data_IF_213612793290
#
_entry.id   IF_213612793290
#
_cell.length_a   1.000
_cell.length_b   1.000
_cell.length_c   1.000
_cell.angle_alpha   90.00
_cell.angle_beta   90.00
_cell.angle_gamma   90.00
#
_symmetry.space_group_name_H-M   'P 1'
#
loop_
_entity.id
_entity.type
_entity.pdbx_description
1 polymer ?
#
# COMPACT_ATOMS: atom_id res chain seq x y z
N UNK A 1 -17.02 24.28 10.38
CA UNK A 1 -16.05 23.39 9.57
C UNK A 1 -16.41 22.18 10.20
N UNK A 2 -16.66 21.37 9.34
CA UNK A 2 -17.12 19.61 9.63
C UNK A 2 -16.50 19.04 8.60
N UNK A 3 -15.27 18.89 8.91
CA UNK A 3 -14.46 17.94 8.69
C UNK A 3 -14.35 16.60 9.30
N UNK A 4 -15.41 15.81 8.52
CA UNK A 4 -15.46 14.68 8.95
C UNK A 4 -15.21 13.57 7.53
N UNK A 5 -13.34 13.59 7.87
CA UNK A 5 -12.74 12.38 7.80
C UNK A 5 -12.83 11.19 8.70
N UNK A 6 -13.55 10.64 8.23
CA UNK A 6 -13.88 9.28 9.17
C UNK A 6 -11.94 9.00 9.71
N UNK A 7 -11.63 8.46 10.91
CA UNK A 7 -10.37 7.91 11.53
C UNK A 7 -9.73 7.19 10.47
N UNK A 8 -8.60 7.61 10.13
CA UNK A 8 -7.79 6.21 9.21
C UNK A 8 -8.14 4.79 9.86
N UNK A 9 -8.09 4.49 10.65
CA UNK A 9 -8.79 3.15 11.30
C UNK A 9 -10.21 3.02 10.80
N UNK A 10 -10.75 3.19 10.83
CA UNK A 10 -12.28 3.04 10.38
C UNK A 10 -11.89 2.74 8.69
N UNK A 11 -11.15 3.49 7.82
CA UNK A 11 -10.77 3.20 6.62
C UNK A 11 -11.11 1.86 5.92
N UNK A 12 -11.15 0.87 5.09
CA UNK A 12 -10.97 -0.40 4.90
C UNK A 12 -9.56 -0.59 5.03
N UNK A 13 -8.91 -1.49 4.96
CA UNK A 13 -7.69 -2.43 5.27
C UNK A 13 -6.47 -2.03 3.79
N UNK A 14 -7.14 -2.23 3.19
CA UNK A 14 -6.15 -1.65 2.02
C UNK A 14 -5.69 -0.28 2.03
N UNK A 15 -6.34 0.52 2.54
CA UNK A 15 -6.68 1.78 2.59
C UNK A 15 -5.43 2.68 3.78
N UNK A 16 -5.68 2.02 4.97
CA UNK A 16 -4.78 1.93 6.08
C UNK A 16 -3.55 1.83 5.96
N UNK A 17 -3.20 0.16 5.14
CA UNK A 17 -2.15 -0.08 4.78
C UNK A 17 -1.09 0.71 3.55
N UNK A 18 -2.10 1.27 2.89
CA UNK A 18 -1.54 2.34 1.87
C UNK A 18 -0.86 3.68 2.19
N UNK A 19 -1.53 4.34 3.56
CA UNK A 19 -1.10 5.30 4.22
C UNK A 19 0.12 4.98 4.93
N UNK A 20 0.21 3.89 5.44
CA UNK A 20 1.28 3.30 5.87
C UNK A 20 2.72 2.89 5.24
N UNK A 21 2.37 2.60 4.52
CA UNK A 21 3.56 2.63 3.52
C UNK A 21 4.11 3.48 3.08
N UNK A 22 3.30 4.91 2.73
CA UNK A 22 3.67 6.14 2.41
C UNK A 22 4.09 6.64 3.25
N UNK A 23 3.52 7.33 4.46
CA UNK A 23 4.74 7.05 5.90
C UNK A 23 6.26 6.63 6.23
N UNK A 24 6.06 5.57 5.49
CA UNK A 24 7.36 4.25 5.41
C UNK A 24 8.49 5.12 3.87
N UNK A 25 8.11 5.10 3.11
CA UNK A 25 8.58 5.50 2.15
C UNK A 25 8.57 7.24 1.96
N UNK A 26 7.95 8.31 2.58
CA UNK A 26 8.56 9.14 3.24
C UNK A 26 9.45 9.35 4.14
N UNK A 27 9.37 8.94 4.98
CA UNK A 27 10.35 9.10 6.39
C UNK A 27 11.63 8.70 5.73
N UNK A 28 11.66 7.40 5.13
CA UNK A 28 13.49 7.00 4.62
C UNK A 28 13.51 7.87 3.59
N UNK A 29 12.89 9.22 3.20
CA UNK A 29 13.52 10.05 2.09
C UNK A 29 13.79 9.53 0.35
N UNK A 30 12.53 8.39 0.21
CA UNK A 30 12.60 7.38 -0.72
C UNK A 30 11.96 7.92 -1.78
N UNK A 31 12.75 8.40 -2.93
CA UNK A 31 12.39 8.81 -4.60
C UNK A 31 10.98 8.31 -4.45
N UNK A 32 10.12 8.99 -5.37
CA UNK A 32 8.83 8.35 -5.57
C UNK A 32 8.71 7.86 -6.88
N UNK A 33 9.89 7.92 -8.04
CA UNK A 33 9.58 7.29 -9.08
C UNK A 33 10.41 5.52 -8.64
N UNK A 34 11.32 5.74 -7.67
CA UNK A 34 11.93 4.42 -7.32
C UNK A 34 10.78 3.75 -6.52
N UNK A 35 10.14 4.45 -5.54
CA UNK A 35 9.04 4.26 -4.39
C UNK A 35 8.30 3.10 -5.80
N UNK A 36 7.64 3.73 -6.74
CA UNK A 36 6.86 3.27 -7.80
C UNK A 36 6.96 1.80 -8.55
N UNK A 37 8.44 2.03 -8.98
CA UNK A 37 9.05 0.78 -9.32
C UNK A 37 9.03 -0.17 -8.37
N UNK A 38 9.51 -0.39 -7.25
CA UNK A 38 9.44 -1.13 -5.43
C UNK A 38 7.93 -1.71 -6.14
N UNK A 39 6.91 -0.75 -6.23
CA UNK A 39 5.31 -1.31 -5.51
C UNK A 39 4.97 -1.86 -6.92
N UNK A 40 5.40 -1.73 -8.06
CA UNK A 40 4.86 -3.02 -9.19
C UNK A 40 5.18 -3.93 -9.13
N UNK A 41 7.32 -3.94 -8.34
CA UNK A 41 7.36 -5.40 -8.52
C UNK A 41 6.65 -6.31 -7.45
N UNK A 42 6.27 -5.70 -5.65
CA UNK A 42 5.50 -6.07 -4.79
C UNK A 42 4.32 -6.45 -5.04
N UNK A 43 3.32 -5.76 -6.11
CA UNK A 43 2.24 -5.93 -6.74
C UNK A 43 1.88 -7.49 -7.70
N UNK A 44 3.42 -7.58 -8.52
CA UNK A 44 3.60 -8.81 -9.05
C UNK A 44 3.87 -10.11 -8.26
N UNK A 45 4.46 -9.48 -7.43
CA UNK A 45 4.77 -10.61 -6.28
C UNK A 45 3.27 -11.03 -5.86
N UNK A 46 2.78 -10.38 -5.40
CA UNK A 46 1.51 -10.38 -4.82
C UNK A 46 0.32 -11.29 -5.93
N UNK A 47 0.44 -11.30 -6.65
CA UNK A 47 -0.32 -11.48 -8.10
C UNK A 47 -0.15 -13.00 -8.14
N UNK A 48 1.35 -13.34 -8.37
CA UNK A 48 1.92 -14.21 -8.18
C UNK A 48 1.32 -15.35 -7.69
N UNK A 49 1.51 -15.12 -5.61
CA UNK A 49 1.35 -15.78 -4.89
C UNK A 49 -0.67 -15.85 -4.92
N UNK A 50 -1.45 -14.45 -5.10
CA UNK A 50 -2.84 -15.44 -5.21
C UNK A 50 -3.18 -16.80 -6.41
N UNK A 51 -1.94 -16.10 -7.30
CA UNK A 51 -2.52 -17.09 -8.65
C UNK A 51 -2.05 -18.48 -8.22
N UNK A 52 -1.08 -18.62 -7.17
CA UNK A 52 -0.19 -20.06 -6.75
C UNK A 52 -1.27 -20.40 -5.56
N UNK A 53 -1.46 -19.62 -5.02
CA UNK A 53 -3.15 -20.31 -3.92
C UNK A 53 -4.40 -20.92 -4.62
N UNK A 54 -4.68 -20.14 -5.67
CA UNK A 54 -5.75 -20.50 -6.17
C UNK A 54 -5.58 -22.18 -7.28
N UNK A 55 -4.13 -22.28 -7.28
CA UNK A 55 -4.22 -24.12 -7.95
C UNK A 55 -3.62 -24.96 -7.26
N UNK A 56 -3.91 -24.71 -5.99
CA UNK A 56 -4.07 -26.08 -5.20
C UNK A 56 -5.10 -26.39 -5.08
#
# INVERSE_FOLDING_TARGET
MNDQHPPLEQAPEPVQLAVDLIYLLESNAIDPAVALEAIQMVEADLKNKLNAATKA
#
